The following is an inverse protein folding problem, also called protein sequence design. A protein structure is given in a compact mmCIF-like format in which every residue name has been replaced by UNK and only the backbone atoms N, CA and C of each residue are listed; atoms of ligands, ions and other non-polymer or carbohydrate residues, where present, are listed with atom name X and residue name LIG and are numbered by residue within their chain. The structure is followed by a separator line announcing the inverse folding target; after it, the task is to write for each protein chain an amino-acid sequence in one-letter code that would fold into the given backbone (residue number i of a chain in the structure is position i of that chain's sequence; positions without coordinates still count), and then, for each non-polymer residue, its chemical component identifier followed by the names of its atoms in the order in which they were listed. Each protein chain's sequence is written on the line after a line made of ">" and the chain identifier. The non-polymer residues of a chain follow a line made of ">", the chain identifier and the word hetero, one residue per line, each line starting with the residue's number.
data_IF_275670776824
#
_entry.id   IF_275670776824
#
_cell.length_a   1.000
_cell.length_b   1.000
_cell.length_c   1.000
_cell.angle_alpha   90.00
_cell.angle_beta   90.00
_cell.angle_gamma   90.00
#
_symmetry.space_group_name_H-M   'P 1'
#
loop_
_entity.id
_entity.type
_entity.pdbx_description
1 polymer ?
#
# COMPACT_ATOMS: atom_id res chain seq x y z
N UNK A 1 17.73 -45.97 34.68
CA UNK A 1 18.95 -45.16 34.85
C UNK A 1 19.66 -44.74 33.70
N UNK A 2 18.59 -43.30 33.12
CA UNK A 2 18.99 -42.12 32.91
C UNK A 2 19.77 -41.54 32.23
N UNK A 3 19.77 -40.25 31.34
CA UNK A 3 20.94 -39.30 30.85
C UNK A 3 20.50 -39.13 29.44
N UNK A 4 19.43 -38.49 29.32
CA UNK A 4 19.12 -37.17 28.50
C UNK A 4 20.04 -36.78 27.40
N UNK A 5 19.30 -37.07 26.36
CA UNK A 5 18.64 -34.93 25.61
C UNK A 5 19.84 -34.12 25.68
N UNK A 6 19.76 -33.99 24.69
CA UNK A 6 19.44 -32.70 23.63
C UNK A 6 19.52 -32.43 22.22
N UNK A 7 18.56 -33.25 21.47
CA UNK A 7 18.40 -32.47 19.84
C UNK A 7 18.20 -31.00 19.72
N UNK A 8 19.87 -30.30 19.94
CA UNK A 8 18.96 -28.43 19.39
C UNK A 8 18.69 -28.30 18.38
N UNK A 9 17.39 -28.71 18.23
CA UNK A 9 16.85 -28.09 16.33
C UNK A 9 17.34 -26.50 16.94
N UNK A 10 17.86 -25.92 16.48
CA UNK A 10 18.27 -24.53 16.53
C UNK A 10 17.45 -24.36 15.43
N UNK A 11 15.85 -23.71 15.71
CA UNK A 11 14.98 -22.81 14.54
C UNK A 11 15.88 -21.90 14.49
N UNK A 12 16.56 -22.26 13.13
CA UNK A 12 16.98 -20.54 12.98
C UNK A 12 16.23 -19.38 12.91
N UNK A 13 16.14 -18.21 14.20
CA UNK A 13 15.73 -17.53 13.70
C UNK A 13 15.44 -16.04 12.90
N UNK A 14 14.20 -16.51 11.92
CA UNK A 14 14.00 -15.60 11.07
C UNK A 14 14.13 -14.31 11.30
N UNK A 15 15.67 -13.41 11.16
CA UNK A 15 15.50 -12.51 11.69
C UNK A 15 14.21 -11.61 10.79
N UNK A 16 12.97 -11.03 11.79
CA UNK A 16 12.31 -10.31 11.04
C UNK A 16 12.82 -8.79 10.00
N UNK A 17 14.06 -8.78 10.37
CA UNK A 17 14.81 -7.13 9.71
C UNK A 17 15.62 -7.78 8.72
N UNK A 18 15.57 -9.21 7.88
CA UNK A 18 16.46 -9.66 7.21
C UNK A 18 16.38 -8.78 6.11
N UNK A 19 16.64 -8.52 4.80
CA UNK A 19 16.39 -8.05 3.59
C UNK A 19 15.55 -8.78 2.87
N UNK A 20 14.52 -8.95 2.57
CA UNK A 20 14.00 -9.76 1.43
C UNK A 20 13.90 -9.37 0.11
N UNK A 21 15.11 -9.80 -0.36
CA UNK A 21 15.27 -9.50 -1.62
C UNK A 21 14.31 -10.40 -2.83
N UNK A 22 13.32 -9.72 -3.67
CA UNK A 22 12.25 -10.09 -4.12
C UNK A 22 12.94 -11.02 -5.16
N UNK A 23 12.35 -12.26 -5.74
CA UNK A 23 12.98 -12.38 -6.88
C UNK A 23 12.10 -12.74 -7.99
N UNK A 24 12.86 -12.59 -9.46
CA UNK A 24 11.63 -12.14 -10.63
C UNK A 24 10.61 -12.91 -10.42
N UNK A 25 10.84 -14.54 -10.11
CA UNK A 25 9.53 -15.58 -10.33
C UNK A 25 8.30 -15.28 -8.79
N UNK A 26 8.63 -14.36 -8.31
CA UNK A 26 7.46 -14.43 -7.13
C UNK A 26 5.98 -13.07 -7.65
N UNK A 27 6.62 -12.18 -8.29
CA UNK A 27 5.48 -11.38 -9.39
C UNK A 27 4.52 -11.92 -9.87
N UNK A 28 5.25 -12.94 -11.15
CA UNK A 28 4.72 -13.49 -11.72
C UNK A 28 3.46 -14.62 -11.00
N UNK A 29 3.38 -15.10 -10.04
CA UNK A 29 2.99 -15.55 -8.74
C UNK A 29 1.66 -15.28 -8.38
N UNK A 30 2.27 -13.65 -7.88
CA UNK A 30 0.90 -12.82 -7.31
C UNK A 30 0.24 -12.55 -8.64
N UNK A 31 -0.05 -12.23 -9.66
CA UNK A 31 -0.30 -11.59 -10.59
C UNK A 31 -1.11 -12.53 -11.43
N UNK A 32 -0.97 -14.34 -10.97
CA UNK A 32 -1.59 -15.19 -11.46
C UNK A 32 -2.44 -15.11 -10.25
N UNK A 33 -2.43 -15.34 -9.27
CA UNK A 33 -3.18 -15.27 -8.02
C UNK A 33 -4.45 -14.11 -8.17
N UNK A 34 -4.23 -12.73 -8.11
CA UNK A 34 -4.93 -11.76 -8.35
C UNK A 34 -5.68 -12.00 -9.72
N UNK A 35 -5.25 -12.75 -10.82
CA UNK A 35 -6.22 -12.90 -11.48
C UNK A 35 -6.91 -14.19 -11.66
N UNK A 36 -6.91 -15.04 -10.99
CA UNK A 36 -7.95 -16.04 -10.36
C UNK A 36 -8.85 -15.51 -9.61
N UNK A 37 -8.27 -14.33 -9.01
CA UNK A 37 -9.19 -13.95 -7.22
C UNK A 37 -10.34 -13.22 -8.44
N UNK A 38 -10.09 -12.40 -9.33
CA UNK A 38 -11.41 -11.55 -10.17
C UNK A 38 -11.57 -12.13 -10.60
N UNK A 39 -11.27 -13.08 -11.21
CA UNK A 39 -12.83 -14.51 -12.15
C UNK A 39 -13.27 -15.15 -11.04
N UNK A 40 -12.94 -15.53 -9.95
CA UNK A 40 -14.01 -15.72 -8.44
C UNK A 40 -14.50 -14.58 -8.36
N UNK A 41 -14.62 -13.54 -8.25
CA UNK A 41 -14.88 -12.18 -7.41
C UNK A 41 -16.58 -12.02 -8.73
N UNK A 42 -15.66 -11.84 -10.48
CA UNK A 42 -16.29 -11.46 -11.34
C UNK A 42 -17.59 -12.68 -12.01
N UNK A 43 -17.45 -14.32 -11.60
CA UNK A 43 -17.80 -15.12 -11.67
C UNK A 43 -19.08 -15.33 -10.10
N UNK A 44 -18.78 -14.98 -9.27
CA UNK A 44 -19.99 -14.38 -8.36
C UNK A 44 -20.90 -13.19 -8.22
N UNK A 45 -20.81 -12.11 -9.21
CA UNK A 45 -21.50 -11.41 -9.66
C UNK A 45 -20.69 -10.07 -8.93
N UNK A 46 -19.75 -10.22 -8.43
CA UNK A 46 -18.96 -8.68 -7.29
C UNK A 46 -18.07 -8.43 -8.57
N UNK A 47 -18.08 -8.27 -9.59
CA UNK A 47 -16.91 -8.00 -10.78
C UNK A 47 -17.20 -6.25 -11.02
N UNK A 48 -16.29 -6.17 -11.72
CA UNK A 48 -16.45 -4.41 -12.85
C UNK A 48 -17.72 -3.86 -13.41
N UNK A 49 -18.15 -4.65 -13.95
CA UNK A 49 -19.87 -4.57 -14.38
C UNK A 49 -21.09 -4.33 -13.08
N UNK A 50 -21.14 -5.42 -12.16
CA UNK A 50 -21.76 -5.03 -11.12
C UNK A 50 -21.22 -3.46 -10.35
N UNK A 51 -20.20 -3.56 -10.35
CA UNK A 51 -19.89 -2.24 -9.52
C UNK A 51 -20.20 -0.87 -10.13
N UNK A 52 -19.78 -0.99 -11.27
CA UNK A 52 -20.45 0.14 -12.65
C UNK A 52 -21.78 0.08 -12.61
N UNK A 53 -22.72 -0.90 -12.92
CA UNK A 53 -23.84 -0.77 -12.36
C UNK A 53 -24.61 -0.21 -11.10
N UNK A 54 -24.10 -0.56 -10.14
CA UNK A 54 -24.33 -0.17 -8.43
C UNK A 54 -24.12 1.33 -8.45
N UNK A 55 -23.06 1.28 -9.06
CA UNK A 55 -22.33 3.34 -9.17
C UNK A 55 -23.76 3.92 -9.75
N UNK A 56 -23.90 3.56 -10.77
CA UNK A 56 -25.37 4.17 -12.07
C UNK A 56 -26.52 3.71 -11.45
N UNK A 57 -26.78 2.94 -10.40
CA UNK A 57 -28.12 2.69 -10.27
C UNK A 57 -28.50 3.26 -8.66
N UNK A 58 -26.70 3.63 -7.77
CA UNK A 58 -27.17 4.07 -6.73
C UNK A 58 -28.11 5.39 -6.26
N UNK A 59 -27.81 6.02 -7.40
CA UNK A 59 -28.79 7.58 -7.05
C UNK A 59 -27.19 8.47 -6.06
N UNK A 60 -26.47 8.16 -5.75
CA UNK A 60 -25.45 8.18 -4.70
C UNK A 60 -24.55 9.39 -5.61
N UNK A 61 -23.54 10.20 -5.05
CA UNK A 61 -22.56 10.51 -5.30
C UNK A 61 -21.77 8.97 -6.42
N UNK A 62 -20.72 9.63 -6.97
CA UNK A 62 -20.34 8.07 -7.67
C UNK A 62 -18.91 7.76 -7.01
N UNK A 63 -18.02 8.51 -6.38
CA UNK A 63 -17.24 8.32 -5.57
C UNK A 63 -17.21 7.70 -4.24
N UNK A 64 -18.35 8.36 -3.83
CA UNK A 64 -18.95 7.85 -2.61
C UNK A 64 -19.58 6.04 -2.85
N UNK A 65 -20.74 6.01 -4.16
CA UNK A 65 -20.87 4.68 -4.02
C UNK A 65 -19.53 3.64 -4.66
N UNK A 66 -18.72 4.27 -5.13
CA UNK A 66 -17.78 3.76 -4.78
C UNK A 66 -17.04 2.60 -4.07
N UNK A 67 -16.69 3.75 -3.68
CA UNK A 67 -16.57 3.43 -1.97
C UNK A 67 -17.30 2.73 -0.85
N UNK A 68 -18.57 2.73 -0.99
CA UNK A 68 -19.73 1.82 -0.72
C UNK A 68 -19.88 0.20 -1.40
N UNK A 69 -19.48 0.39 -2.71
CA UNK A 69 -18.99 -0.78 -2.88
C UNK A 69 -17.72 -1.61 -2.49
N UNK A 70 -16.48 -0.79 -2.85
CA UNK A 70 -15.52 -1.65 -2.14
C UNK A 70 -15.27 -1.99 -0.75
N UNK A 71 -15.61 -0.67 0.15
CA UNK A 71 -15.47 -1.12 1.59
C UNK A 71 -16.56 -1.84 2.26
N UNK A 72 -17.96 -1.72 1.63
CA UNK A 72 -18.48 -2.44 2.41
C UNK A 72 -19.60 -4.00 1.68
N UNK A 73 -19.94 -3.46 0.43
CA UNK A 73 -20.10 -4.49 0.08
C UNK A 73 -19.66 -5.79 -0.25
N UNK A 74 -18.35 -5.02 -0.88
CA UNK A 74 -17.67 -6.60 -0.98
C UNK A 74 -16.79 -6.74 0.21
N UNK A 75 -16.18 -6.02 1.37
CA UNK A 75 -15.93 -6.47 2.50
C UNK A 75 -17.12 -7.36 3.85
N UNK A 76 -17.90 -6.83 3.32
CA UNK A 76 -19.37 -7.92 3.88
C UNK A 76 -19.81 -9.06 3.32
N UNK A 77 -19.62 -9.31 1.76
CA UNK A 77 -19.60 -10.32 1.45
C UNK A 77 -18.11 -11.54 1.45
N UNK A 78 -17.07 -11.18 1.45
CA UNK A 78 -15.77 -11.71 2.35
C UNK A 78 -16.07 -12.20 3.50
N UNK A 79 -16.45 -11.31 4.41
CA UNK A 79 -16.81 -11.40 5.62
C UNK A 79 -17.96 -13.20 6.27
N UNK A 80 -18.87 -12.34 4.99
CA UNK A 80 -20.31 -13.15 4.99
C UNK A 80 -19.69 -14.97 4.43
N UNK A 81 -18.52 -15.12 4.09
CA UNK A 81 -18.11 -15.88 2.78
C UNK A 81 -18.70 -16.48 2.03
N UNK A 82 -19.50 -15.23 0.76
CA UNK A 82 -20.10 -15.60 -0.17
C UNK A 82 -19.10 -15.24 -1.11
N UNK A 83 -18.00 -14.53 -0.76
CA UNK A 83 -16.65 -14.57 -2.15
C UNK A 83 -16.04 -14.72 -1.34
N UNK A 84 -14.72 -15.44 -2.42
CA UNK A 84 -13.66 -15.54 -1.63
C UNK A 84 -12.75 -14.47 -1.09
N UNK A 85 -11.89 -14.61 0.12
CA UNK A 85 -11.03 -13.24 0.70
C UNK A 85 -9.85 -13.30 -0.62
N UNK A 86 -9.66 -11.50 -0.24
CA UNK A 86 -8.44 -10.89 -0.90
C UNK A 86 -7.46 -12.15 -0.28
N UNK A 87 -6.69 -12.86 -0.93
CA UNK A 87 -5.19 -13.52 -0.70
C UNK A 87 -3.77 -13.25 -0.01
N UNK A 88 -3.88 -11.68 -0.99
CA UNK A 88 -2.75 -10.26 -0.59
C UNK A 88 -2.65 -9.40 -1.03
N UNK A 89 -3.28 -8.66 -0.31
CA UNK A 89 -3.74 -7.18 -0.96
C UNK A 89 -1.92 -6.21 -1.53
N UNK A 90 -1.09 -6.72 -1.05
CA UNK A 90 0.18 -6.25 -1.39
C UNK A 90 0.95 -6.97 -2.49
N UNK A 91 1.61 -7.27 -3.69
CA UNK A 91 2.31 -7.96 -4.03
C UNK A 91 3.53 -8.20 -2.89
N UNK A 92 5.14 -9.43 -3.21
CA UNK A 92 5.68 -9.04 -2.71
C UNK A 92 6.95 -8.61 -2.56
N UNK A 93 6.68 -7.78 -3.91
CA UNK A 93 7.89 -6.68 -3.75
C UNK A 93 7.35 -5.13 -2.82
N UNK A 94 6.18 -5.06 -3.30
CA UNK A 94 5.18 -3.88 -2.48
C UNK A 94 5.45 -4.14 -1.09
N UNK A 95 5.55 -5.63 -0.92
CA UNK A 95 5.52 -6.40 0.91
C UNK A 95 6.83 -6.15 1.32
N UNK A 96 7.91 -5.99 0.62
CA UNK A 96 9.12 -5.79 0.93
C UNK A 96 9.76 -4.46 0.52
N UNK A 97 8.60 -3.73 -0.06
CA UNK A 97 9.58 -1.80 0.09
C UNK A 97 8.40 -1.57 1.05
N UNK A 98 7.11 -2.27 1.58
CA UNK A 98 6.78 -1.24 3.17
C UNK A 98 7.84 -1.89 4.23
N UNK A 99 8.32 -2.91 4.08
CA UNK A 99 9.01 -3.65 4.98
C UNK A 99 10.12 -2.77 5.21
N UNK A 100 10.70 -2.52 4.35
CA UNK A 100 12.10 -2.01 4.23
C UNK A 100 11.76 -0.01 4.50
N UNK A 101 10.74 0.50 4.06
CA UNK A 101 10.49 2.00 4.83
C UNK A 101 9.81 1.80 5.98
N UNK A 102 9.24 1.07 6.77
CA UNK A 102 9.09 1.07 7.51
C UNK A 102 10.04 0.69 8.98
N UNK A 103 11.06 -0.44 8.66
CA UNK A 103 11.90 -0.64 9.84
C UNK A 103 13.12 0.66 9.38
N UNK A 104 13.41 1.52 8.13
CA UNK A 104 14.04 2.51 8.45
C UNK A 104 13.64 3.92 8.90
N UNK A 105 12.45 3.92 8.87
CA UNK A 105 11.44 4.54 9.82
C UNK A 105 11.67 4.62 11.25
N UNK A 106 11.86 3.62 11.55
CA UNK A 106 11.65 2.52 13.06
C UNK A 106 12.97 3.40 13.70
N UNK A 107 13.97 2.93 12.57
CA UNK A 107 15.71 3.07 13.05
C UNK A 107 15.62 4.68 13.33
N UNK A 108 15.08 5.27 12.22
CA UNK A 108 15.58 6.91 11.71
C UNK A 108 14.60 7.39 13.47
N UNK A 109 13.31 6.75 14.02
CA UNK A 109 12.81 7.24 15.41
C UNK A 109 13.59 6.91 16.26
N UNK A 110 14.69 5.61 16.61
CA UNK A 110 14.99 5.63 17.45
C UNK A 110 16.44 6.56 17.87
N UNK A 111 16.74 6.90 16.92
CA UNK A 111 18.00 8.04 16.67
C UNK A 111 17.47 9.14 16.67
N UNK A 112 16.49 9.68 16.80
CA UNK A 112 15.68 11.05 17.17
C UNK A 112 14.56 11.09 18.29
N UNK A 113 14.78 10.55 19.46
CA UNK A 113 14.08 10.34 20.67
C UNK A 113 13.81 11.92 20.89
N UNK A 114 14.01 13.38 20.65
CA UNK A 114 13.51 14.12 20.94
C UNK A 114 12.26 14.64 20.19
N UNK A 115 11.63 14.07 18.63
CA UNK A 115 10.72 13.96 18.15
C UNK A 115 9.25 13.95 18.73
N UNK A 116 8.60 14.66 19.00
CA UNK A 116 7.25 14.60 19.89
C UNK A 116 6.23 14.29 18.38
N UNK A 117 5.49 13.36 18.22
CA UNK A 117 4.58 13.05 17.65
C UNK A 117 3.30 13.91 17.69
N UNK A 118 2.78 14.29 18.92
CA UNK A 118 1.77 15.15 19.36
C UNK A 118 2.29 16.57 19.51
N UNK A 119 3.52 17.24 18.97
CA UNK A 119 3.82 18.25 18.69
C UNK A 119 3.53 18.49 17.36
N UNK A 120 3.47 19.94 17.16
CA UNK A 120 3.13 20.63 15.72
C UNK A 120 4.12 21.79 15.40
N UNK A 121 5.34 21.62 16.03
CA UNK A 121 6.51 22.35 15.80
C UNK A 121 6.92 22.51 14.88
N UNK A 122 7.83 23.70 13.74
CA UNK A 122 8.09 23.71 12.65
C UNK A 122 9.31 22.33 12.63
N UNK A 123 10.28 22.52 13.98
CA UNK A 123 11.29 21.05 13.94
C UNK A 123 10.57 19.80 13.87
N UNK A 124 9.76 19.54 14.38
CA UNK A 124 9.11 18.18 14.61
C UNK A 124 8.40 17.60 13.03
N UNK A 125 7.74 18.66 12.47
CA UNK A 125 7.31 18.59 11.08
C UNK A 125 8.45 18.47 10.18
N UNK A 126 10.05 19.18 10.63
CA UNK A 126 10.74 19.08 9.68
C UNK A 126 11.53 17.50 9.97
N UNK A 127 11.63 17.24 10.85
CA UNK A 127 11.82 15.62 12.05
C UNK A 127 10.80 14.54 10.85
N UNK A 128 10.00 14.57 10.63
CA UNK A 128 8.90 13.95 10.29
C UNK A 128 9.05 13.60 8.72
N UNK A 129 8.99 15.08 8.25
CA UNK A 129 9.86 14.63 6.37
C UNK A 129 11.27 13.88 6.41
N UNK A 130 12.02 14.43 7.33
CA UNK A 130 13.49 13.67 6.98
C UNK A 130 13.42 11.71 7.36
N UNK A 131 12.04 11.88 8.39
CA UNK A 131 12.27 10.19 8.05
C UNK A 131 11.65 9.67 7.38
N UNK A 132 10.03 10.49 6.48
CA UNK A 132 9.69 9.85 5.65
C UNK A 132 10.68 9.60 3.55
N UNK A 133 11.74 10.91 4.07
CA UNK A 133 12.82 10.45 2.74
C UNK A 133 13.44 9.59 3.07
N UNK A 134 13.47 9.54 4.35
CA UNK A 134 14.96 8.11 4.95
C UNK A 134 14.26 6.73 4.27
N UNK A 135 13.01 6.78 4.93
CA UNK A 135 12.08 5.66 4.55
C UNK A 135 11.96 5.60 3.46
N UNK A 136 11.66 6.18 2.54
CA UNK A 136 11.68 6.38 0.64
C UNK A 136 12.81 5.79 0.26
N UNK A 137 14.32 6.38 0.53
CA UNK A 137 15.38 6.12 0.67
C UNK A 137 15.45 4.60 0.14
N UNK A 138 15.38 4.36 1.29
CA UNK A 138 15.80 2.55 1.51
C UNK A 138 14.82 1.33 1.11
N UNK A 139 13.33 2.51 0.54
CA UNK A 139 12.71 1.40 0.16
C UNK A 139 13.27 1.13 -1.22
N UNK A 140 13.48 2.54 -2.16
CA UNK A 140 14.35 2.36 -3.40
C UNK A 140 15.25 1.63 -3.45
N UNK A 141 16.38 1.48 -2.37
CA UNK A 141 17.66 0.41 -1.86
C UNK A 141 17.31 -0.99 -2.58
N UNK A 142 16.31 -1.20 -1.70
CA UNK A 142 15.61 -2.43 -1.87
C UNK A 142 14.78 -3.35 -2.99
N UNK A 143 14.20 -2.17 -3.99
CA UNK A 143 13.58 -1.96 -5.33
C UNK A 143 14.82 -2.80 -6.37
N UNK A 144 15.32 -2.07 -6.44
CA UNK A 144 16.62 -1.78 -7.64
C UNK A 144 15.96 -0.39 -8.30
N UNK A 145 16.79 0.11 -8.88
CA UNK A 145 16.74 1.31 -9.69
C UNK A 145 15.07 1.07 -10.35
N UNK A 146 15.37 0.21 -11.54
CA UNK A 146 14.09 0.21 -12.67
C UNK A 146 13.06 0.13 -11.89
N UNK A 147 12.76 -0.81 -10.56
CA UNK A 147 11.28 -1.12 -9.92
C UNK A 147 10.80 -0.15 -9.45
N UNK A 148 11.49 0.68 -8.97
CA UNK A 148 11.40 1.94 -7.78
C UNK A 148 10.97 2.92 -8.59
N UNK A 149 11.34 3.17 -9.58
CA UNK A 149 10.79 4.36 -10.76
C UNK A 149 9.28 4.17 -11.18
N UNK A 150 8.77 3.35 -11.09
CA UNK A 150 7.62 2.51 -11.08
C UNK A 150 6.72 2.25 -9.89
N UNK A 151 6.85 2.85 -9.10
CA UNK A 151 5.90 2.05 -7.61
C UNK A 151 6.21 3.25 -6.83
N UNK A 152 7.06 4.03 -6.78
CA UNK A 152 7.64 5.32 -5.53
C UNK A 152 7.76 6.93 -6.31
N UNK A 153 6.88 6.41 -7.90
CA UNK A 153 6.88 7.71 -8.36
C UNK A 153 5.62 8.22 -8.13
N UNK A 154 5.10 9.58 -7.34
CA UNK A 154 4.29 10.26 -7.00
C UNK A 154 3.51 10.54 -8.40
N UNK A 155 2.58 10.80 -8.37
CA UNK A 155 1.99 10.65 -9.37
C UNK A 155 2.38 12.81 -9.97
N UNK A 156 3.19 12.99 -10.89
CA UNK A 156 3.27 14.24 -11.21
C UNK A 156 1.88 14.88 -11.34
N UNK A 157 1.55 15.46 -10.39
CA UNK A 157 0.04 16.35 -10.73
C UNK A 157 0.74 17.37 -11.63
N UNK A 158 0.31 17.30 -12.89
CA UNK A 158 0.73 18.80 -14.10
C UNK A 158 0.49 19.95 -13.58
N UNK A 159 0.98 20.87 -12.81
CA UNK A 159 0.98 22.28 -12.94
C UNK A 159 -0.13 22.64 -13.48
N UNK A 160 -1.11 22.79 -12.83
CA UNK A 160 -2.41 23.66 -13.40
C UNK A 160 -1.84 24.83 -13.33
N UNK A 161 -1.21 25.25 -14.62
CA UNK A 161 -0.95 26.81 -14.85
C UNK A 161 -2.79 27.50 -14.07
N UNK A 162 -2.49 28.32 -13.02
CA UNK A 162 -3.83 29.42 -13.42
C UNK A 162 -3.98 30.21 -14.27
N UNK A 163 -5.54 29.72 -15.21
CA UNK A 163 -5.38 30.53 -16.63
C UNK A 163 -6.10 31.70 -15.71
N UNK A 164 -5.48 32.77 -15.26
CA UNK A 164 -5.93 34.30 -15.65
C UNK A 164 -6.40 34.01 -16.31
N UNK A 165 -7.99 34.06 -16.76
CA UNK A 165 -8.50 34.68 -17.87
C UNK A 165 -9.15 36.36 -17.45
N UNK A 166 -8.34 37.09 -17.70
CA UNK A 166 -8.44 38.35 -17.61
C UNK A 166 -9.60 38.59 -18.53
N UNK A 167 -10.54 39.73 -18.35
CA UNK A 167 -11.57 40.65 -19.14
C UNK A 167 -13.15 39.59 -19.28
N UNK A 168 -13.91 40.03 -18.23
CA UNK A 168 -14.99 40.32 -19.19
C UNK A 168 -16.24 41.91 -18.39
N UNK A 169 -15.45 43.04 -18.96
CA UNK A 169 -15.67 43.95 -18.30
C UNK A 169 -17.48 43.90 -18.68
N UNK A 170 -18.00 44.36 -17.54
CA UNK A 170 -19.51 44.55 -17.60
C UNK A 170 -19.77 46.47 -17.47
N UNK A 171 -20.19 46.84 -18.81
CA UNK A 171 -20.61 47.70 -19.55
C UNK A 171 -21.94 47.95 -18.65
N UNK A 172 -21.85 48.99 -17.91
CA UNK A 172 -23.24 49.56 -17.08
C UNK A 172 -23.74 50.72 -17.61
#
# INVERSE_FOLDING_TARGET
>A
MNGEKHNGEQHKAEDPWAPVTVTADQPAQYDQQQAAHQRQLTAAGYGEEQRTRYIEESGQDPEYAACVWDEQIVAGAEAAGIIPENPRPFSPAEEATHAARDAAISEFWTQHPEYDVFSNSPEDQALFRQAMDHGDQKAREVLGDEVAEHLLSRPQEPAEEPARQDDEEIDL
#
